data_IF_787005728028
#
_entry.id   IF_787005728028
#
_cell.length_a   1.000
_cell.length_b   1.000
_cell.length_c   1.000
_cell.angle_alpha   90.00
_cell.angle_beta   90.00
_cell.angle_gamma   90.00
#
_symmetry.space_group_name_H-M   'P 1'
#
loop_
_entity.id
_entity.type
_entity.pdbx_description
1 polymer ?
#
# COMPACT_ATOMS: atom_id res chain seq x y z
N UNK A 1 5.41 62.70 -80.59
CA UNK A 1 4.76 61.76 -80.99
C UNK A 1 3.86 61.20 -79.97
N UNK A 2 2.15 61.76 -79.82
CA UNK A 2 0.89 61.26 -79.30
C UNK A 2 1.24 61.03 -78.20
N UNK A 3 0.59 61.95 -77.30
CA UNK A 3 -0.82 62.56 -77.03
C UNK A 3 -1.71 61.88 -76.30
N UNK A 4 -2.27 61.77 -75.57
CA UNK A 4 -3.57 61.90 -74.41
C UNK A 4 -3.39 61.64 -72.91
N UNK A 5 -3.46 63.21 -72.24
CA UNK A 5 -5.00 63.38 -71.93
C UNK A 5 -4.97 62.82 -70.25
N UNK A 6 -5.40 62.82 -69.52
CA UNK A 6 -5.75 64.93 -69.23
C UNK A 6 -5.77 64.74 -67.64
N UNK A 7 -6.05 66.11 -67.09
CA UNK A 7 -6.01 66.76 -66.12
C UNK A 7 -7.13 66.92 -65.62
N UNK A 8 -6.94 66.96 -63.59
CA UNK A 8 -8.37 68.37 -63.01
C UNK A 8 -9.45 67.76 -62.65
N UNK A 9 -9.34 67.83 -61.39
CA UNK A 9 -10.51 68.31 -59.97
C UNK A 9 -11.68 67.43 -59.91
N UNK A 10 -11.40 67.66 -57.84
CA UNK A 10 -12.09 69.11 -57.40
C UNK A 10 -11.85 67.93 -55.43
N UNK A 11 -12.15 69.32 -54.93
CA UNK A 11 -11.64 69.19 -53.33
C UNK A 11 -13.03 68.07 -52.84
N UNK A 12 -12.70 67.63 -51.55
CA UNK A 12 -13.02 67.60 -50.03
C UNK A 12 -12.51 67.40 -49.00
N UNK A 13 -12.48 67.94 -48.30
CA UNK A 13 -11.86 68.07 -47.02
C UNK A 13 -12.37 67.03 -46.42
N UNK A 14 -12.02 65.89 -45.34
CA UNK A 14 -12.70 65.06 -44.75
C UNK A 14 -11.73 64.82 -43.19
N UNK A 15 -11.70 65.23 -42.59
CA UNK A 15 -10.78 65.19 -41.56
C UNK A 15 -11.28 63.78 -40.74
N UNK A 16 -9.88 62.77 -40.91
CA UNK A 16 -10.22 61.47 -39.98
C UNK A 16 -9.32 61.85 -38.44
N UNK A 17 -10.12 61.03 -37.88
CA UNK A 17 -9.72 61.68 -36.23
C UNK A 17 -8.87 60.75 -35.60
N UNK A 18 -7.74 61.20 -35.02
CA UNK A 18 -6.94 60.06 -34.17
C UNK A 18 -7.15 59.12 -33.39
N UNK A 19 -7.59 57.98 -34.28
CA UNK A 19 -7.67 56.88 -33.41
C UNK A 19 -6.68 56.28 -32.12
N UNK A 20 -6.86 56.68 -30.80
CA UNK A 20 -6.19 56.26 -29.43
C UNK A 20 -6.04 55.32 -29.36
N UNK A 21 -5.19 53.96 -29.44
CA UNK A 21 -5.23 52.73 -29.44
C UNK A 21 -4.77 52.79 -27.62
N UNK A 22 -5.75 52.10 -26.89
CA UNK A 22 -5.61 51.80 -25.89
C UNK A 22 -4.25 50.75 -24.74
N UNK A 23 -3.09 51.57 -24.51
CA UNK A 23 -2.15 50.52 -23.91
C UNK A 23 -2.51 49.82 -22.69
N UNK A 24 -3.19 48.91 -23.00
CA UNK A 24 -3.76 48.01 -21.98
C UNK A 24 -2.90 46.36 -22.22
N UNK A 25 -1.80 46.45 -21.69
CA UNK A 25 -0.69 45.84 -21.69
C UNK A 25 -1.52 44.69 -20.56
N UNK A 26 -1.99 43.99 -20.89
CA UNK A 26 -2.32 42.90 -19.79
C UNK A 26 -1.16 41.86 -19.76
N UNK A 27 -0.23 41.81 -18.65
CA UNK A 27 0.42 40.72 -18.73
C UNK A 27 -0.32 39.79 -17.83
N UNK A 28 -0.99 38.94 -19.04
CA UNK A 28 -1.13 37.45 -18.21
C UNK A 28 0.17 36.55 -18.05
N UNK A 29 0.48 37.15 -16.78
CA UNK A 29 1.50 35.81 -16.61
C UNK A 29 0.70 34.41 -16.10
N UNK A 30 1.25 33.70 -17.23
CA UNK A 30 0.86 32.57 -17.64
C UNK A 30 1.58 31.58 -15.65
N UNK A 31 1.31 31.42 -14.80
CA UNK A 31 1.81 30.81 -13.87
C UNK A 31 1.12 29.54 -14.69
N UNK A 32 2.45 28.89 -15.04
CA UNK A 32 2.60 27.39 -15.34
C UNK A 32 2.90 26.89 -13.89
N UNK A 33 2.04 26.52 -12.92
CA UNK A 33 2.38 25.99 -11.83
C UNK A 33 2.08 24.20 -12.24
N UNK A 34 3.95 24.40 -12.58
CA UNK A 34 4.11 22.77 -12.75
C UNK A 34 4.01 22.29 -11.13
N UNK A 35 2.78 21.95 -11.24
CA UNK A 35 2.30 20.98 -9.97
C UNK A 35 2.95 19.60 -10.40
N UNK A 36 3.99 19.76 -9.65
CA UNK A 36 5.15 18.37 -9.74
C UNK A 36 4.02 17.18 -9.17
N UNK A 37 3.59 16.45 -10.19
CA UNK A 37 2.83 15.06 -9.74
C UNK A 37 3.97 13.94 -8.48
N UNK A 38 4.18 14.59 -7.05
CA UNK A 38 4.44 14.13 -6.40
C UNK A 38 3.95 12.33 -6.25
N UNK A 39 4.55 11.59 -6.39
CA UNK A 39 4.06 10.70 -5.47
C UNK A 39 3.51 10.67 -3.91
N UNK A 40 2.38 10.84 -3.53
CA UNK A 40 1.79 11.72 -2.24
C UNK A 40 1.35 10.36 -2.00
N UNK A 41 1.58 9.48 -0.64
CA UNK A 41 0.64 8.83 -0.04
C UNK A 41 -0.61 9.90 0.91
N UNK A 42 -2.13 9.39 1.21
CA UNK A 42 -2.89 9.96 1.81
C UNK A 42 -2.47 10.16 3.22
N UNK A 43 -2.38 11.18 3.60
CA UNK A 43 -2.38 11.60 5.31
C UNK A 43 -2.88 10.63 6.31
N UNK A 44 -2.47 10.45 7.30
CA UNK A 44 -2.66 9.69 8.45
C UNK A 44 -3.65 10.39 9.34
N UNK A 45 -4.26 9.62 9.74
CA UNK A 45 -5.22 10.39 11.13
C UNK A 45 -3.98 10.20 12.66
N UNK A 46 -4.56 11.04 13.33
CA UNK A 46 -3.73 11.27 14.95
C UNK A 46 -3.27 9.59 15.49
N UNK A 47 -4.49 8.65 15.20
CA UNK A 47 -4.18 7.51 16.23
C UNK A 47 -2.67 6.29 15.41
N UNK A 48 -2.21 6.75 13.88
CA UNK A 48 -1.55 6.39 13.91
C UNK A 48 -0.41 7.20 13.66
N UNK A 49 1.27 6.22 13.45
CA UNK A 49 2.23 7.39 13.44
C UNK A 49 2.70 6.76 12.25
N UNK A 50 3.56 7.40 11.64
CA UNK A 50 3.82 7.06 10.52
C UNK A 50 5.60 6.56 10.59
N UNK A 51 6.05 5.42 9.94
CA UNK A 51 7.23 4.76 10.42
C UNK A 51 8.11 5.99 10.14
N UNK A 52 8.14 6.50 9.01
CA UNK A 52 8.90 7.71 8.53
C UNK A 52 8.57 9.20 9.20
N UNK A 53 8.63 8.98 10.60
CA UNK A 53 8.38 10.47 11.61
C UNK A 53 9.46 9.83 12.34
N UNK A 54 10.09 10.96 12.87
CA UNK A 54 10.86 11.04 13.99
C UNK A 54 10.78 10.02 15.04
N UNK A 55 9.22 10.18 15.63
CA UNK A 55 8.49 9.55 16.19
C UNK A 55 8.12 7.95 16.21
N UNK A 56 8.28 7.90 14.99
CA UNK A 56 8.15 6.42 14.52
C UNK A 56 9.44 5.74 14.22
N UNK A 57 10.44 6.36 14.19
CA UNK A 57 11.84 5.41 13.68
C UNK A 57 12.18 5.31 15.41
N UNK A 58 11.85 6.06 16.23
CA UNK A 58 12.12 5.88 17.47
C UNK A 58 11.55 4.76 18.23
N UNK A 59 10.38 4.36 17.91
CA UNK A 59 9.21 3.29 18.31
C UNK A 59 10.23 2.11 18.04
N UNK A 60 10.99 2.16 16.27
CA UNK A 60 11.43 0.94 15.73
C UNK A 60 12.60 0.55 16.97
N UNK A 61 13.36 1.46 16.77
CA UNK A 61 15.29 1.71 17.38
C UNK A 61 14.51 1.42 19.15
N UNK A 62 13.52 1.48 19.86
CA UNK A 62 13.40 1.21 21.27
C UNK A 62 12.79 -0.31 21.45
N UNK A 63 11.61 -1.22 20.05
CA UNK A 63 11.52 -2.15 20.58
C UNK A 63 12.33 -3.36 20.65
N UNK A 64 11.80 -4.66 21.47
CA UNK A 64 12.69 -5.78 21.43
C UNK A 64 11.77 -6.74 20.80
N UNK A 65 10.61 -6.62 20.29
CA UNK A 65 10.24 -7.40 19.52
C UNK A 65 10.26 -6.93 18.11
N UNK A 66 11.22 -7.08 17.13
CA UNK A 66 11.66 -6.67 16.18
C UNK A 66 12.64 -7.30 14.82
N UNK A 67 12.89 -8.65 15.54
CA UNK A 67 13.22 -9.50 15.07
C UNK A 67 13.07 -9.15 13.09
N UNK A 68 11.68 -9.54 12.84
CA UNK A 68 10.84 -9.55 11.61
C UNK A 68 11.26 -8.47 10.65
N UNK A 69 11.52 -7.27 11.50
CA UNK A 69 11.43 -6.06 10.53
C UNK A 69 12.49 -6.18 9.57
N UNK A 70 13.93 -6.39 10.00
CA UNK A 70 14.85 -6.66 8.91
C UNK A 70 14.87 -7.08 7.93
N UNK A 71 14.12 -8.71 7.79
CA UNK A 71 14.35 -9.86 6.97
C UNK A 71 12.77 -9.02 5.84
N UNK A 72 11.57 -8.33 7.09
CA UNK A 72 10.37 -8.12 5.82
C UNK A 72 10.79 -6.86 4.93
N UNK A 73 11.29 -6.01 5.17
CA UNK A 73 12.38 -4.22 4.84
C UNK A 73 12.75 -4.83 3.95
N UNK A 74 13.46 -5.50 3.86
CA UNK A 74 14.69 -6.08 2.45
C UNK A 74 13.81 -6.94 1.41
N UNK A 75 12.18 -7.69 1.59
CA UNK A 75 11.38 -8.18 0.63
C UNK A 75 10.34 -7.27 0.20
N UNK A 76 10.45 -6.20 0.85
CA UNK A 76 8.83 -5.12 0.54
C UNK A 76 8.38 -4.69 -0.62
N UNK A 77 8.00 -4.43 -1.48
CA UNK A 77 6.85 -4.81 -2.33
C UNK A 77 5.64 -4.02 -2.29
N UNK A 78 5.16 -3.65 -3.50
CA UNK A 78 4.00 -2.92 -3.99
C UNK A 78 2.91 -3.84 -4.04
N UNK A 79 2.28 -4.02 -3.74
CA UNK A 79 0.91 -4.86 -4.29
C UNK A 79 0.52 -4.60 -5.84
N UNK A 80 0.64 -5.70 -6.85
CA UNK A 80 0.58 -5.29 -7.98
C UNK A 80 -0.91 -4.68 -8.53
N UNK A 81 -1.76 -4.90 -7.52
CA UNK A 81 -3.87 -4.37 -8.34
C UNK A 81 -3.97 -4.13 -6.75
N UNK A 82 -5.20 -3.72 -7.20
CA UNK A 82 -5.56 -3.20 -5.40
C UNK A 82 -6.49 -4.31 -4.75
N UNK A 83 -6.83 -5.75 -5.36
CA UNK A 83 -6.66 -6.81 -4.43
C UNK A 83 -5.81 -7.97 -4.18
N UNK A 84 -4.63 -7.52 -4.87
CA UNK A 84 -3.26 -8.19 -4.40
C UNK A 84 -2.56 -7.98 -2.91
N UNK A 85 -3.16 -7.38 -2.10
CA UNK A 85 -2.37 -7.59 -0.48
C UNK A 85 -2.21 -8.31 -0.10
N UNK A 86 -2.97 -9.71 -0.19
CA UNK A 86 -2.37 -10.89 0.22
C UNK A 86 -1.31 -11.54 -0.24
N UNK A 87 -1.23 -11.32 -1.17
CA UNK A 87 -0.35 -11.96 -2.68
C UNK A 87 0.98 -11.28 -2.49
N UNK A 88 1.16 -10.07 -2.27
CA UNK A 88 2.26 -9.01 -1.82
C UNK A 88 2.74 -9.66 -0.55
N UNK A 89 1.83 -9.60 0.67
CA UNK A 89 2.05 -10.22 2.04
C UNK A 89 3.03 -11.91 2.03
N UNK A 90 2.27 -12.86 1.22
CA UNK A 90 2.73 -13.61 0.87
C UNK A 90 3.89 -13.88 0.46
N UNK A 91 4.65 -13.39 -0.54
CA UNK A 91 5.57 -12.98 -1.01
C UNK A 91 6.78 -12.59 -0.65
N UNK A 92 6.63 -11.61 0.72
CA UNK A 92 7.02 -10.94 1.17
C UNK A 92 7.96 -12.24 2.53
N UNK A 93 7.02 -12.83 2.77
CA UNK A 93 7.32 -13.49 3.96
C UNK A 93 7.72 -15.32 3.47
N UNK A 94 7.53 -15.65 1.48
CA UNK A 94 8.08 -16.58 1.18
C UNK A 94 9.72 -16.75 0.73
N UNK A 95 9.55 -15.10 0.91
CA UNK A 95 10.99 -14.87 0.43
C UNK A 95 11.89 -14.49 1.83
N UNK A 96 11.29 -14.10 2.69
CA UNK A 96 11.94 -14.11 3.95
C UNK A 96 12.55 -14.78 4.86
N UNK A 97 11.79 -16.08 4.47
CA UNK A 97 11.80 -17.38 4.90
C UNK A 97 13.09 -18.10 3.96
N UNK A 98 13.38 -17.22 3.09
CA UNK A 98 13.95 -18.19 1.55
C UNK A 98 13.64 -19.82 1.46
N UNK A 99 12.23 -19.78 1.36
CA UNK A 99 11.53 -20.95 1.01
C UNK A 99 12.16 -20.99 -0.55
N UNK A 100 12.35 -22.19 -1.27
CA UNK A 100 12.65 -22.82 -2.04
C UNK A 100 11.69 -22.24 -3.47
N UNK A 101 12.27 -20.96 -4.23
CA UNK A 101 11.02 -20.25 -5.09
C UNK A 101 11.24 -20.77 -6.48
N UNK A 102 9.90 -20.72 -7.14
CA UNK A 102 10.02 -20.71 -8.54
C UNK A 102 11.11 -20.19 -8.83
N UNK A 103 11.70 -20.09 -10.66
CA UNK A 103 12.49 -19.23 -10.95
C UNK A 103 11.35 -18.08 -11.50
N UNK A 104 12.14 -16.99 -11.75
CA UNK A 104 11.71 -15.44 -11.85
C UNK A 104 12.83 -14.90 -13.27
N UNK A 105 12.05 -15.30 -14.75
CA UNK A 105 12.89 -14.92 -15.35
C UNK A 105 13.65 -13.31 -15.77
N UNK A 106 12.75 -12.69 -15.00
CA UNK A 106 13.06 -10.87 -15.16
C UNK A 106 13.99 -11.22 -14.24
N UNK A 107 14.54 -11.66 -13.41
CA UNK A 107 15.53 -11.77 -12.61
C UNK A 107 16.84 -12.37 -12.86
N UNK A 108 16.51 -13.85 -13.48
CA UNK A 108 17.70 -14.59 -14.02
C UNK A 108 18.13 -15.42 -12.70
N UNK A 109 17.19 -15.28 -11.93
CA UNK A 109 17.17 -16.15 -10.57
C UNK A 109 16.08 -16.66 -9.71
N UNK A 110 16.12 -17.68 -9.08
CA UNK A 110 14.86 -17.78 -8.04
C UNK A 110 14.28 -16.99 -7.57
N UNK A 111 13.05 -16.74 -6.82
CA UNK A 111 12.58 -15.48 -6.16
C UNK A 111 11.36 -15.72 -6.25
N UNK A 112 10.54 -15.67 -5.19
CA UNK A 112 8.88 -15.32 -5.36
C UNK A 112 8.67 -13.87 -6.06
N UNK A 113 8.06 -14.12 -6.57
CA UNK A 113 7.01 -12.95 -7.35
C UNK A 113 5.22 -12.93 -6.62
N UNK A 114 4.70 -11.58 -7.65
CA UNK A 114 3.28 -11.71 -7.03
C UNK A 114 2.55 -12.21 -8.37
N UNK A 115 3.29 -13.14 -9.44
CA UNK A 115 2.70 -13.60 -10.85
C UNK A 115 3.27 -14.65 -10.17
N UNK A 116 4.87 -15.45 -10.05
CA UNK A 116 5.06 -16.71 -10.07
C UNK A 116 4.94 -17.70 -8.46
N UNK A 117 4.22 -16.76 -7.80
CA UNK A 117 3.52 -17.60 -6.74
C UNK A 117 2.19 -18.07 -6.65
N UNK A 118 1.46 -18.35 -7.96
CA UNK A 118 0.64 -18.83 -8.42
C UNK A 118 0.83 -20.18 -8.79
N UNK A 119 0.63 -21.35 -8.55
CA UNK A 119 0.27 -22.72 -9.21
C UNK A 119 -0.87 -23.96 -9.01
N UNK A 120 -0.11 -24.86 -9.40
CA UNK A 120 -1.28 -25.82 -9.73
C UNK A 120 -2.37 -25.87 -8.26
N UNK A 121 -1.75 -26.26 -7.26
CA UNK A 121 -2.57 -26.32 -6.25
C UNK A 121 -2.40 -24.75 -5.57
N UNK A 122 -2.26 -23.51 -5.55
CA UNK A 122 -2.86 -22.48 -5.01
C UNK A 122 -4.29 -22.09 -5.91
N UNK A 123 -4.24 -22.70 -6.93
CA UNK A 123 -5.31 -22.23 -7.81
C UNK A 123 -6.70 -23.43 -7.34
N UNK A 124 -6.40 -24.39 -6.90
CA UNK A 124 -7.37 -25.16 -6.21
C UNK A 124 -7.73 -24.86 -4.95
N UNK A 125 -7.29 -23.92 -4.07
CA UNK A 125 -7.21 -23.34 -3.08
C UNK A 125 -8.33 -22.08 -3.33
N UNK A 126 -8.04 -20.96 -4.59
CA UNK A 126 -8.54 -20.21 -4.73
C UNK A 126 -8.04 -19.72 -6.54
N UNK A 127 -8.95 -19.33 -7.03
CA UNK A 127 -8.10 -19.23 -8.51
C UNK A 127 -7.75 -17.62 -8.59
N UNK A 128 -6.40 -17.53 -8.89
CA UNK A 128 -5.82 -16.26 -9.24
C UNK A 128 -6.82 -15.33 -10.34
N UNK A 129 -7.12 -15.70 -11.01
CA UNK A 129 -8.43 -14.46 -11.26
C UNK A 129 -9.13 -13.94 -10.21
N UNK A 130 -9.63 -14.66 -9.32
CA UNK A 130 -10.78 -14.47 -8.46
C UNK A 130 -10.51 -13.53 -7.48
N UNK A 131 -9.08 -13.98 -6.92
CA UNK A 131 -7.70 -13.16 -6.30
C UNK A 131 -7.70 -11.46 -6.71
N UNK A 132 -7.66 -11.43 -8.36
CA UNK A 132 -7.24 -10.43 -8.65
C UNK A 132 -8.56 -9.15 -8.82
N UNK A 133 -9.50 -9.83 -8.62
CA UNK A 133 -10.64 -9.24 -8.55
C UNK A 133 -11.25 -8.97 -6.86
N UNK A 134 -10.90 -9.66 -6.39
CA UNK A 134 -11.87 -10.12 -5.13
C UNK A 134 -10.95 -10.23 -3.66
N UNK A 135 -9.91 -10.30 -3.84
CA UNK A 135 -8.74 -10.75 -2.80
C UNK A 135 -8.83 -11.87 -2.37
N UNK A 136 -8.75 -11.96 -1.40
CA UNK A 136 -8.70 -13.62 -0.26
C UNK A 136 -9.17 -13.43 0.80
N UNK A 137 -9.53 -14.35 1.48
CA UNK A 137 -9.81 -14.13 3.07
C UNK A 137 -8.77 -14.82 3.92
N UNK A 138 -8.75 -14.26 5.37
CA UNK A 138 -7.84 -14.93 6.06
C UNK A 138 -7.57 -16.46 6.32
N UNK A 139 -8.71 -17.28 5.85
CA UNK A 139 -8.31 -18.72 5.56
C UNK A 139 -7.90 -19.11 4.23
N UNK A 140 -8.36 -18.51 3.36
CA UNK A 140 -7.23 -19.07 2.04
C UNK A 140 -6.14 -18.45 1.91
N UNK A 141 -5.86 -17.51 2.95
CA UNK A 141 -4.21 -16.93 2.26
C UNK A 141 -3.12 -17.84 3.31
N UNK A 142 -4.16 -18.52 4.58
CA UNK A 142 -3.42 -19.79 5.15
C UNK A 142 -3.59 -20.84 4.19
N UNK A 143 -4.75 -21.46 3.59
CA UNK A 143 -4.47 -21.99 2.83
C UNK A 143 -3.71 -21.81 1.65
N UNK A 144 -3.28 -21.11 0.71
CA UNK A 144 -2.44 -20.49 -0.21
C UNK A 144 -0.89 -20.87 0.52
N UNK A 145 -0.44 -20.28 1.38
CA UNK A 145 1.02 -20.81 2.13
C UNK A 145 0.94 -21.90 2.21
N UNK A 146 0.38 -22.57 2.76
CA UNK A 146 0.09 -24.45 2.67
C UNK A 146 0.29 -25.27 1.76
N UNK A 147 0.51 -24.31 0.70
CA UNK A 147 0.48 -25.31 -0.90
C UNK A 147 2.27 -25.18 -0.88
N UNK A 148 2.49 -24.74 0.11
CA UNK A 148 4.07 -24.42 0.38
C UNK A 148 5.14 -24.99 1.35
N UNK A 149 6.24 -25.13 1.68
CA UNK A 149 6.55 -26.30 2.65
C UNK A 149 6.85 -24.94 4.06
N UNK A 150 5.96 -24.36 4.14
CA UNK A 150 5.47 -23.84 5.29
C UNK A 150 4.34 -24.45 6.53
N UNK A 151 3.96 -23.65 7.86
CA UNK A 151 3.43 -24.25 8.56
C UNK A 151 2.19 -22.50 8.49
N UNK A 152 0.97 -22.78 8.63
CA UNK A 152 0.42 -21.38 8.62
C UNK A 152 -0.74 -21.68 9.95
N UNK A 153 -0.75 -21.14 10.70
CA UNK A 153 -1.56 -21.07 11.62
C UNK A 153 -2.44 -19.81 12.17
N UNK A 154 -4.27 -20.03 11.58
CA UNK A 154 -4.88 -19.10 11.69
C UNK A 154 -5.32 -18.98 12.87
N UNK A 155 -5.44 -17.35 13.69
CA UNK A 155 -6.00 -17.15 14.77
C UNK A 155 -6.81 -15.83 14.66
N UNK A 156 -8.64 -16.47 14.58
CA UNK A 156 -9.28 -15.15 14.27
C UNK A 156 -9.93 -14.47 15.81
N UNK A 157 -9.41 -13.64 15.00
CA UNK A 157 -9.69 -12.36 16.04
C UNK A 157 -10.79 -11.92 16.90
N UNK A 158 -11.87 -12.26 16.44
CA UNK A 158 -13.23 -12.78 17.30
C UNK A 158 -12.87 -13.71 18.18
N UNK A 159 -11.97 -15.05 17.91
CA UNK A 159 -11.40 -15.84 19.14
C UNK A 159 -10.79 -15.81 20.27
N UNK A 160 -10.11 -14.19 20.20
CA UNK A 160 -8.92 -13.74 20.80
C UNK A 160 -9.66 -12.84 22.08
N UNK A 161 -8.66 -12.50 23.15
CA UNK A 161 -9.06 -11.55 24.16
C UNK A 161 -7.58 -10.57 23.49
N UNK A 162 -7.64 -9.40 23.80
CA UNK A 162 -6.33 -8.29 23.04
C UNK A 162 -5.10 -8.94 23.85
N UNK A 163 -5.43 -9.54 24.94
CA UNK A 163 -4.11 -9.54 26.07
C UNK A 163 -3.55 -11.42 25.32
N UNK A 164 -4.49 -12.36 24.96
CA UNK A 164 -3.47 -13.19 23.98
C UNK A 164 -3.56 -12.99 22.73
N UNK A 165 -4.04 -12.25 21.75
CA UNK A 165 -3.32 -11.46 20.77
C UNK A 165 -1.91 -10.70 21.04
N UNK A 166 -1.47 -10.06 22.03
CA UNK A 166 -0.74 -9.02 22.06
C UNK A 166 0.29 -10.16 22.59
N UNK A 167 0.09 -11.40 23.24
CA UNK A 167 1.13 -12.37 23.82
C UNK A 167 1.76 -13.26 22.81
N UNK A 168 0.89 -13.73 22.23
CA UNK A 168 1.01 -14.57 20.80
C UNK A 168 1.81 -13.78 19.76
N UNK A 169 1.65 -12.80 19.60
CA UNK A 169 1.99 -11.71 18.45
C UNK A 169 3.68 -11.36 18.57
N UNK A 170 3.73 -10.97 19.90
CA UNK A 170 5.09 -10.14 20.32
C UNK A 170 5.75 -11.68 20.92
N UNK A 171 5.41 -12.73 21.25
CA UNK A 171 6.37 -13.38 21.22
C UNK A 171 7.36 -13.97 19.59
N UNK A 172 6.11 -14.03 18.70
CA UNK A 172 6.33 -14.43 17.04
C UNK A 172 7.32 -13.30 16.70
N UNK A 173 7.19 -11.97 16.76
CA UNK A 173 8.05 -10.67 16.30
C UNK A 173 9.67 -11.18 17.62
N UNK A 174 9.60 -11.70 18.21
CA UNK A 174 10.70 -12.20 18.87
C UNK A 174 11.54 -13.25 18.62
N UNK A 175 11.19 -13.89 17.62
CA UNK A 175 11.62 -15.20 17.61
C UNK A 175 11.98 -15.24 16.07
N UNK A 176 13.74 -15.62 15.53
CA UNK A 176 13.85 -15.46 14.07
C UNK A 176 12.80 -16.57 13.83
N UNK A 177 12.56 -16.57 12.00
CA UNK A 177 12.14 -17.78 10.99
C UNK A 177 10.41 -17.69 11.36
N UNK A 178 10.14 -17.35 11.81
CA UNK A 178 8.23 -17.11 11.49
C UNK A 178 8.26 -15.22 11.56
N UNK A 179 7.03 -15.35 11.33
CA UNK A 179 6.38 -14.20 10.61
C UNK A 179 4.49 -13.90 11.20
N UNK A 180 4.67 -12.90 11.12
CA UNK A 180 2.79 -12.56 11.41
C UNK A 180 2.61 -11.62 10.01
N UNK A 181 1.17 -12.50 9.45
CA UNK A 181 0.40 -11.67 8.44
C UNK A 181 -0.61 -11.33 9.13
N UNK A 182 -1.33 -10.17 9.35
CA UNK A 182 -2.78 -9.44 9.74
C UNK A 182 -3.59 -9.32 8.16
N UNK A 183 -4.94 -9.73 8.92
CA UNK A 183 -6.11 -9.77 8.10
C UNK A 183 -6.59 -8.84 9.10
N UNK A 184 -7.38 -7.32 8.56
CA UNK A 184 -7.59 -6.81 9.49
C UNK A 184 -8.50 -5.01 8.86
N UNK A 185 -9.98 -4.66 9.49
CA UNK A 185 -10.88 -4.06 8.94
C UNK A 185 -9.89 -2.55 8.52
N UNK A 186 -9.50 -1.37 7.19
CA UNK A 186 -8.61 -0.32 7.36
C UNK A 186 -10.28 0.42 8.16
N UNK A 187 -10.91 0.70 8.08
CA UNK A 187 -11.65 1.12 8.66
C UNK A 187 -12.13 1.48 9.90
N UNK A 188 -11.93 0.42 10.24
CA UNK A 188 -11.42 0.54 12.42
C UNK A 188 -10.41 1.25 12.76
N UNK A 189 -9.24 1.28 11.96
CA UNK A 189 -7.53 1.86 12.27
C UNK A 189 -7.93 3.02 12.07
N UNK A 190 -9.18 4.16 11.12
CA UNK A 190 -9.15 5.02 10.74
C UNK A 190 -8.75 4.93 9.34
N UNK A 191 -8.26 4.36 8.86
CA UNK A 191 -7.68 4.39 7.16
C UNK A 191 -9.08 3.86 6.25
N UNK A 192 -9.00 4.43 5.08
CA UNK A 192 -10.07 4.45 3.62
C UNK A 192 -10.38 2.72 3.92
N UNK A 193 -11.51 2.45 3.37
CA UNK A 193 -12.40 1.80 3.72
C UNK A 193 -11.51 -0.24 3.01
N UNK A 194 -12.38 -0.79 3.26
CA UNK A 194 -12.24 -2.47 2.93
C UNK A 194 -11.39 -3.09 4.05
N UNK A 195 -11.38 -4.47 3.67
CA UNK A 195 -10.19 -5.21 4.00
C UNK A 195 -9.12 -5.56 3.99
N UNK A 196 -7.76 -5.45 4.32
CA UNK A 196 -6.52 -5.74 3.99
C UNK A 196 -5.80 -6.97 4.86
N UNK A 197 -4.72 -7.08 4.12
CA UNK A 197 -3.73 -7.96 4.09
C UNK A 197 -2.35 -7.48 4.56
N UNK A 198 -1.55 -7.61 5.63
CA UNK A 198 -0.33 -6.88 5.17
C UNK A 198 1.02 -7.49 6.32
N UNK A 199 1.78 -7.99 6.17
CA UNK A 199 3.39 -8.06 6.79
C UNK A 199 2.50 -7.25 9.02
N UNK A 200 3.23 -7.75 10.01
CA UNK A 200 3.77 -7.23 11.27
C UNK A 200 5.11 -7.26 10.90
N UNK A 201 5.28 -6.58 11.95
CA UNK A 201 6.97 -6.31 11.01
C UNK A 201 7.85 -6.10 12.95
N UNK A 202 7.13 -5.21 13.87
CA UNK A 202 7.89 -5.00 15.08
C UNK A 202 5.88 -4.59 15.83
N UNK A 203 7.06 -4.45 17.16
CA UNK A 203 5.83 -4.35 18.26
C UNK A 203 6.78 -3.31 19.30
N UNK A 204 5.82 -2.31 19.77
CA UNK A 204 6.78 -1.20 21.05
C UNK A 204 5.99 -1.75 22.04
N UNK A 205 6.71 -2.20 23.26
CA UNK A 205 6.12 -1.87 24.47
C UNK A 205 5.54 -1.22 25.15
N UNK A 206 6.28 0.27 25.22
CA UNK A 206 5.94 1.45 25.74
C UNK A 206 4.89 2.00 25.29
N UNK A 207 4.79 1.91 23.72
CA UNK A 207 3.70 2.79 22.87
C UNK A 207 2.50 1.73 23.16
N UNK A 208 2.67 0.58 22.94
CA UNK A 208 1.62 -0.66 23.09
C UNK A 208 0.98 -0.34 21.60
N UNK A 209 1.82 -0.88 21.03
CA UNK A 209 2.01 -0.47 18.95
C UNK A 209 2.62 -1.60 18.41
N UNK A 210 1.91 -2.19 17.08
CA UNK A 210 2.49 -2.72 15.92
C UNK A 210 2.51 -2.07 14.77
N UNK A 211 3.97 -2.14 14.18
CA UNK A 211 4.26 -1.70 12.83
C UNK A 211 3.52 -2.88 12.26
N UNK A 212 2.64 -2.22 11.10
CA UNK A 212 2.93 -3.03 10.30
C UNK A 212 3.22 -2.50 8.74
N UNK A 213 4.03 -3.24 8.18
CA UNK A 213 4.29 -2.62 6.77
C UNK A 213 3.29 -3.35 5.47
N UNK A 214 2.73 -1.81 5.31
CA UNK A 214 1.51 -1.95 4.48
C UNK A 214 1.96 -1.71 3.03
N UNK A 215 1.33 -3.14 2.17
CA UNK A 215 1.97 -3.48 0.83
C UNK A 215 1.12 -2.35 0.07
N UNK A 216 0.25 -1.59 0.25
CA UNK A 216 -0.29 -0.27 -0.55
C UNK A 216 0.25 0.51 -0.57
N UNK A 217 1.64 0.33 -0.69
CA UNK A 217 2.80 1.90 -0.45
C UNK A 217 2.05 2.65 -1.15
N UNK A 218 1.94 2.91 -2.48
CA UNK A 218 1.36 3.71 -2.91
C UNK A 218 0.02 4.90 -2.43
N UNK A 219 -0.89 4.79 -1.11
CA UNK A 219 -1.37 4.29 -0.94
C UNK A 219 -1.30 5.40 0.92
N UNK A 220 -0.12 4.18 1.72
CA UNK A 220 -0.26 4.56 3.12
C UNK A 220 1.12 4.32 3.03
N UNK A 221 2.06 5.10 3.75
CA UNK A 221 3.44 4.34 5.03
C UNK A 221 3.36 2.99 5.61
N UNK A 222 4.44 2.51 6.10
CA UNK A 222 4.29 1.89 7.22
C UNK A 222 3.65 2.80 8.24
N UNK A 223 3.12 2.04 9.35
CA UNK A 223 2.02 2.70 10.68
C UNK A 223 2.41 1.84 11.91
N UNK A 224 2.58 2.52 12.50
CA UNK A 224 2.09 2.06 14.24
C UNK A 224 0.97 2.66 14.48
N UNK A 225 -0.07 1.28 15.03
CA UNK A 225 -1.36 1.27 15.36
C UNK A 225 -1.09 0.39 16.61
N UNK A 226 -2.11 1.09 17.48
CA UNK A 226 -2.41 0.86 18.66
C UNK A 226 -2.88 -0.89 18.97
N UNK A 227 -2.42 -1.99 19.76
CA UNK A 227 -2.72 -3.01 19.73
C UNK A 227 -4.10 -3.65 20.03
N UNK A 228 -5.13 -2.54 20.52
CA UNK A 228 -6.27 -2.59 20.76
C UNK A 228 -7.09 -2.24 19.68
N UNK A 229 -6.61 -1.14 18.60
CA UNK A 229 -7.35 -0.95 17.64
C UNK A 229 -7.10 -1.79 16.56
N UNK A 230 -5.65 -2.35 16.37
CA UNK A 230 -5.53 -3.21 15.15
C UNK A 230 -6.46 -4.67 15.91
N UNK A 231 -6.29 -5.43 17.15
CA UNK A 231 -7.40 -6.26 17.98
C UNK A 231 -8.87 -6.07 17.14
N UNK A 232 -9.07 -4.84 17.47
CA UNK A 232 -11.03 -4.27 17.10
C UNK A 232 -11.04 -4.74 15.68
N UNK A 233 -10.03 -4.09 15.06
CA UNK A 233 -9.67 -4.30 13.33
C UNK A 233 -9.99 -5.48 13.11
N UNK A 234 -9.64 -6.66 13.67
CA UNK A 234 -9.24 -8.38 13.01
C UNK A 234 -10.40 -8.67 13.84
N UNK A 235 -11.37 -8.31 15.05
CA UNK A 235 -12.50 -8.82 15.25
C UNK A 235 -13.72 -8.49 14.51
N UNK A 236 -13.55 -7.79 13.56
CA UNK A 236 -14.54 -7.68 12.50
C UNK A 236 -15.31 -8.80 11.74
N UNK A 237 -16.28 -9.04 11.38
CA UNK A 237 -16.83 -9.89 10.15
C UNK A 237 -16.31 -9.36 8.57
N UNK A 238 -15.57 -10.73 7.98
CA UNK A 238 -15.65 -10.74 6.33
C UNK A 238 -16.96 -10.93 5.98
N UNK A 239 -17.69 -10.22 5.07
CA UNK A 239 -18.54 -10.66 4.45
C UNK A 239 -18.44 -11.72 3.41
N UNK A 240 -17.60 -12.02 3.00
CA UNK A 240 -16.94 -13.13 2.28
C UNK A 240 -17.22 -14.48 2.85
N UNK A 241 -15.65 -14.68 3.99
CA UNK A 241 -16.31 -15.98 5.10
C UNK A 241 -17.29 -15.75 5.52
N UNK A 242 -18.02 -14.62 6.27
CA UNK A 242 -18.61 -14.54 7.44
C UNK A 242 -17.89 -15.13 8.43
N UNK A 243 -16.84 -15.26 9.00
CA UNK A 243 -15.60 -15.73 10.02
C UNK A 243 -15.24 -14.05 10.34
N UNK A 244 -14.71 -14.09 11.61
CA UNK A 244 -13.60 -12.61 12.15
C UNK A 244 -12.82 -12.70 10.84
N UNK A 245 -11.87 -11.54 10.95
CA UNK A 245 -10.31 -11.96 10.26
C UNK A 245 -9.72 -11.89 11.42
N UNK A 246 -8.46 -11.67 11.41
CA UNK A 246 -7.36 -12.32 12.24
C UNK A 246 -6.03 -12.09 11.93
N UNK A 247 -5.25 -13.17 12.30
CA UNK A 247 -3.86 -12.98 11.94
C UNK A 247 -3.62 -14.31 11.38
N UNK A 248 -2.23 -14.40 10.82
CA UNK A 248 -2.09 -15.87 10.46
C UNK A 248 -0.12 -15.83 11.37
N UNK A 249 -0.13 -16.79 11.62
CA UNK A 249 1.34 -16.82 11.88
C UNK A 249 2.05 -18.04 11.03
N UNK A 250 3.46 -17.91 10.16
CA UNK A 250 3.90 -18.63 9.36
C UNK A 250 5.24 -19.01 9.86
N UNK A 251 5.65 -20.11 9.60
CA UNK A 251 7.33 -20.66 9.88
C UNK A 251 7.71 -21.48 9.23
N UNK A 252 8.82 -22.26 8.63
CA UNK A 252 9.34 -23.18 7.97
C UNK A 252 8.35 -24.97 8.47
N UNK A 253 8.16 -25.77 7.68
CA UNK A 253 8.08 -27.14 8.07
C UNK A 253 9.15 -27.80 8.69
#
# INVERSE_FOLDING_TARGET
MINKNNAKKYAQKSSLKLFRIPLQATLIGFFLINGGCLAQTIPLTENLINLDSDHGERLLMASQAREDYLPLSIQFVTQENLAYCGVASMVMVLNALSIQAPEAPEFRTNRFTQKNVFNAKTEQVRMAEVIARRGMTLEQLAGLLETYPVKAEVYHGGDLTLDQFRNIVVKNLQEAENFVLVNYLRKAIAQKTGGHISPLAAYNHEADRFLILDVSRYKYPPVWVKAEELWQAMATKDSESKKTRGFVLVSPR
#
